data_IF_945992810015
#
_entry.id   IF_945992810015
#
_cell.length_a   1.000
_cell.length_b   1.000
_cell.length_c   1.000
_cell.angle_alpha   90.00
_cell.angle_beta   90.00
_cell.angle_gamma   90.00
#
_symmetry.space_group_name_H-M   'P 1'
#
loop_
_entity.id
_entity.type
_entity.pdbx_description
1 polymer ?
#
# COMPACT_ATOMS: atom_id res chain seq x y z
N UNK A 1 -3.51 -0.31 23.75
CA UNK A 1 -4.04 0.66 22.66
C UNK A 1 -2.99 0.13 21.05
N UNK A 2 -4.00 0.31 20.33
CA UNK A 2 -3.65 -0.16 18.73
C UNK A 2 -2.66 1.21 18.15
N UNK A 3 -1.43 0.91 17.31
CA UNK A 3 -1.11 2.07 16.49
C UNK A 3 -1.04 1.65 15.29
N UNK A 4 -1.54 2.21 13.87
CA UNK A 4 -1.38 1.53 13.07
C UNK A 4 -0.32 2.49 12.56
N UNK A 5 1.07 2.10 11.65
CA UNK A 5 2.01 2.84 11.11
C UNK A 5 1.70 2.80 9.52
N UNK A 6 1.57 3.80 8.82
CA UNK A 6 1.84 3.77 7.60
C UNK A 6 2.60 4.30 6.79
N UNK A 7 3.81 3.73 5.93
CA UNK A 7 5.03 3.74 5.80
C UNK A 7 5.08 3.03 3.96
N UNK A 8 4.55 3.74 3.48
CA UNK A 8 4.65 3.23 1.86
C UNK A 8 5.73 3.40 0.76
N UNK A 9 6.16 4.21 1.70
CA UNK A 9 7.39 5.89 0.85
C UNK A 9 8.40 4.58 1.46
N UNK A 10 8.84 4.04 2.61
CA UNK A 10 9.69 3.20 3.30
C UNK A 10 10.77 4.24 3.70
N UNK A 11 10.69 5.39 3.88
CA UNK A 11 11.71 6.58 3.94
C UNK A 11 12.51 6.13 5.34
N UNK A 12 11.56 5.64 6.46
CA UNK A 12 12.21 5.70 7.65
C UNK A 12 11.78 4.54 8.33
N UNK A 13 12.77 3.93 7.60
CA UNK A 13 12.59 2.33 7.84
C UNK A 13 12.71 2.04 9.55
N UNK A 14 14.11 2.17 10.11
CA UNK A 14 14.94 2.46 11.25
C UNK A 14 13.59 3.00 12.36
N UNK A 15 13.22 3.94 12.04
CA UNK A 15 12.18 4.44 13.22
C UNK A 15 10.91 3.83 13.22
N UNK A 16 10.34 3.60 12.42
CA UNK A 16 9.19 2.89 12.12
C UNK A 16 9.12 0.95 12.94
N UNK A 17 10.53 0.75 12.91
CA UNK A 17 11.05 -0.09 13.59
C UNK A 17 10.98 -0.06 15.09
N UNK A 18 11.88 0.77 15.33
CA UNK A 18 11.86 1.60 16.57
C UNK A 18 10.48 1.92 17.47
N UNK A 19 10.05 2.78 16.66
CA UNK A 19 8.42 3.36 17.81
C UNK A 19 7.59 1.93 17.53
N UNK A 20 7.29 1.67 16.68
CA UNK A 20 6.30 -0.08 16.13
C UNK A 20 6.78 -1.22 17.66
N UNK A 21 8.00 -1.50 18.07
CA UNK A 21 8.52 -1.94 19.06
C UNK A 21 8.10 -1.64 20.26
N UNK A 22 8.59 -0.44 20.57
CA UNK A 22 7.77 0.53 21.34
C UNK A 22 6.63 0.78 21.83
N UNK A 23 5.99 0.52 21.36
CA UNK A 23 4.38 0.82 21.39
C UNK A 23 3.95 -1.52 22.01
N UNK A 24 4.93 -2.25 21.52
CA UNK A 24 4.59 -3.41 21.95
C UNK A 24 5.44 -3.62 23.24
N UNK A 25 6.28 -2.92 23.50
CA UNK A 25 6.88 -2.77 24.47
C UNK A 25 5.93 -2.14 25.79
N UNK A 26 5.51 -0.75 25.87
CA UNK A 26 4.11 -0.24 26.50
C UNK A 26 2.93 -1.04 26.54
N UNK A 27 3.04 -2.77 26.20
CA UNK A 27 1.57 -3.50 26.18
C UNK A 27 0.35 -3.19 24.99
N UNK A 28 0.80 -2.39 24.24
CA UNK A 28 0.24 -1.91 23.26
C UNK A 28 0.08 -2.95 22.16
N UNK A 29 -0.67 -2.53 20.98
CA UNK A 29 -0.89 -3.14 19.09
C UNK A 29 -0.11 -2.67 18.47
N UNK A 30 0.71 -3.28 17.15
CA UNK A 30 1.28 -2.44 16.04
C UNK A 30 0.88 -3.20 15.13
N UNK A 31 0.53 -2.21 13.97
CA UNK A 31 0.67 -2.97 12.67
C UNK A 31 1.05 -1.92 11.75
N UNK A 32 2.42 -2.37 10.89
CA UNK A 32 3.11 -1.58 10.05
C UNK A 32 2.33 -1.87 8.32
N UNK A 33 2.11 -0.98 7.64
CA UNK A 33 1.14 -1.02 6.51
C UNK A 33 2.93 -1.19 5.64
N UNK A 34 3.03 -1.54 4.61
CA UNK A 34 4.13 -1.01 3.88
C UNK A 34 3.82 -1.30 2.34
N UNK A 35 4.23 -0.74 1.07
CA UNK A 35 3.88 -1.20 0.11
C UNK A 35 4.46 -2.06 -0.79
N UNK A 36 5.84 -2.81 -0.21
CA UNK A 36 6.64 -4.16 -0.76
C UNK A 36 7.59 -3.86 0.47
N UNK A 37 7.84 -5.17 0.93
CA UNK A 37 8.56 -5.77 1.81
C UNK A 37 10.35 -5.65 1.46
N UNK A 38 10.13 -5.80 -0.04
CA UNK A 38 11.96 -5.58 -0.51
C UNK A 38 12.39 -4.43 0.03
N UNK A 39 12.36 -3.16 0.50
CA UNK A 39 12.91 -2.60 1.21
C UNK A 39 13.03 -2.79 2.56
N UNK A 40 12.50 -3.19 3.44
CA UNK A 40 12.23 -3.89 4.48
C UNK A 40 13.11 -5.06 5.12
N UNK A 41 13.77 -5.84 4.05
CA UNK A 41 14.44 -6.98 4.41
C UNK A 41 15.96 -7.05 4.92
N UNK A 42 16.10 -5.88 5.74
CA UNK A 42 17.20 -5.55 6.20
C UNK A 42 16.90 -5.22 7.72
N UNK A 43 15.50 -4.83 8.02
CA UNK A 43 14.71 -4.32 9.36
C UNK A 43 14.44 -5.73 9.65
N UNK A 44 14.51 -5.68 11.35
CA UNK A 44 13.63 -6.87 12.11
C UNK A 44 12.62 -6.46 12.91
N UNK A 45 11.60 -6.57 12.86
CA UNK A 45 10.64 -6.14 13.47
C UNK A 45 10.47 -7.06 14.61
N UNK A 46 10.02 -6.13 15.89
CA UNK A 46 9.92 -7.28 17.12
C UNK A 46 8.93 -7.87 17.16
N UNK A 47 8.48 -9.02 17.92
CA UNK A 47 7.73 -10.46 17.60
C UNK A 47 6.25 -9.24 18.68
N UNK A 48 5.23 -9.76 17.93
CA UNK A 48 4.16 -9.11 17.75
C UNK A 48 3.43 -7.85 16.98
N UNK A 49 4.77 -7.38 16.32
CA UNK A 49 4.01 -6.70 15.46
C UNK A 49 3.99 -7.00 14.00
N UNK A 50 2.82 -6.45 13.58
CA UNK A 50 2.02 -7.32 12.57
C UNK A 50 2.54 -6.34 11.18
N UNK A 51 3.00 -6.87 10.41
CA UNK A 51 3.48 -6.04 9.18
C UNK A 51 2.79 -6.75 7.75
N UNK A 52 1.99 -5.20 7.09
CA UNK A 52 1.29 -5.95 6.26
C UNK A 52 1.53 -5.22 4.94
N UNK A 53 1.58 -5.89 3.75
CA UNK A 53 3.02 -6.11 2.86
C UNK A 53 1.66 -6.06 1.64
N UNK A 54 1.40 -4.54 1.47
CA UNK A 54 0.11 -4.13 0.35
C UNK A 54 0.54 -5.06 -0.94
N UNK A 55 1.90 -4.71 -1.77
CA UNK A 55 1.60 -5.69 -3.11
C UNK A 55 2.10 -7.58 -2.65
N UNK A 56 2.06 -7.99 -1.50
CA UNK A 56 1.31 -9.01 -1.41
C UNK A 56 0.30 -9.53 -1.31
N UNK A 57 -0.30 -8.62 -0.45
CA UNK A 57 -2.26 -8.93 -0.39
C UNK A 57 -2.81 -8.75 -1.99
N UNK A 58 -1.90 -7.45 -2.54
CA UNK A 58 -2.75 -7.07 -4.18
C UNK A 58 -2.41 -8.62 -5.03
N UNK A 59 -1.48 -9.47 -4.59
CA UNK A 59 -0.56 -10.67 -5.53
C UNK A 59 -1.68 -11.69 -5.39
N UNK A 60 -2.58 -11.58 -4.28
CA UNK A 60 -3.36 -12.88 -3.92
C UNK A 60 -4.08 -12.36 -4.32
N UNK A 61 -4.92 -11.25 -4.80
CA UNK A 61 -6.67 -11.22 -5.19
C UNK A 61 -6.46 -11.85 -6.62
N UNK A 62 -7.35 -12.53 -6.74
CA UNK A 62 -7.86 -13.57 -7.62
C UNK A 62 -8.46 -13.03 -9.11
N UNK A 63 -8.57 -11.85 -8.81
CA UNK A 63 -8.95 -10.57 -9.98
C UNK A 63 -7.68 -10.52 -10.64
N UNK A 64 -6.81 -10.33 -10.07
CA UNK A 64 -5.44 -10.18 -11.46
C UNK A 64 -5.36 -11.51 -12.23
N UNK A 65 -5.17 -12.36 -11.49
CA UNK A 65 -5.17 -13.79 -12.38
C UNK A 65 -6.12 -13.93 -13.77
N UNK A 66 -7.69 -13.61 -13.18
CA UNK A 66 -8.75 -13.68 -14.35
C UNK A 66 -8.49 -12.93 -15.36
N UNK A 67 -7.79 -11.49 -14.78
CA UNK A 67 -7.46 -10.58 -15.87
C UNK A 67 -6.30 -10.91 -16.93
N UNK A 68 -5.39 -11.33 -16.02
CA UNK A 68 -4.05 -12.30 -17.20
C UNK A 68 -4.50 -13.17 -17.81
N UNK A 69 -5.29 -14.06 -17.30
CA UNK A 69 -5.81 -15.19 -18.09
C UNK A 69 -6.82 -15.06 -19.63
N UNK A 70 -7.73 -14.12 -18.81
CA UNK A 70 -8.38 -13.70 -20.10
C UNK A 70 -7.75 -12.81 -21.19
N UNK A 71 -7.06 -11.63 -20.36
CA UNK A 71 -6.02 -10.71 -21.81
C UNK A 71 -5.30 -11.24 -22.53
N UNK A 72 -4.50 -12.15 -21.95
CA UNK A 72 -2.84 -12.38 -22.06
C UNK A 72 -2.68 -13.82 -22.63
N UNK A 73 -3.10 -14.84 -21.72
CA UNK A 73 -3.15 -16.68 -21.66
C UNK A 73 -4.10 -17.16 -22.35
N UNK A 74 -5.78 -16.56 -22.75
CA UNK A 74 -6.63 -17.36 -23.39
C UNK A 74 -6.25 -17.29 -24.92
N UNK A 75 -6.10 -15.96 -25.22
CA UNK A 75 -6.24 -15.67 -26.82
C UNK A 75 -4.29 -16.11 -27.47
N UNK A 76 -3.42 -16.30 -26.88
CA UNK A 76 -2.00 -16.96 -26.69
C UNK A 76 -2.87 -18.64 -27.02
N UNK A 77 -3.36 -19.26 -26.09
CA UNK A 77 -3.58 -20.79 -26.31
C UNK A 77 -4.75 -20.51 -27.56
N UNK A 78 -5.38 -19.94 -27.76
CA UNK A 78 -6.40 -20.60 -28.81
C UNK A 78 -5.72 -19.88 -30.43
N UNK A 79 -4.72 -19.39 -30.03
CA UNK A 79 -3.99 -18.85 -31.87
C UNK A 79 -2.84 -19.98 -31.88
N UNK A 80 -2.29 -20.54 -30.61
CA UNK A 80 -1.73 -22.00 -30.34
C UNK A 80 -1.91 -22.89 -31.02
N UNK A 81 -3.31 -23.14 -30.70
CA UNK A 81 -4.36 -24.39 -30.92
C UNK A 81 -4.48 -24.68 -32.67
N UNK A 82 -4.51 -23.17 -32.63
CA UNK A 82 -4.62 -22.99 -34.36
C UNK A 82 -3.93 -22.94 -35.48
N UNK A 83 -3.08 -22.33 -34.56
CA UNK A 83 -1.92 -21.83 -35.63
C UNK A 83 -0.12 -23.32 -35.43
N UNK A 84 -0.62 -24.17 -35.53
CA UNK A 84 0.01 -25.65 -35.48
C UNK A 84 0.37 -25.79 -36.81
N UNK A 85 0.85 -25.20 -37.97
CA UNK A 85 1.29 -25.30 -39.42
C UNK A 85 1.86 -23.57 -40.03
N UNK A 86 1.67 -24.04 -41.38
CA UNK A 86 2.02 -22.90 -42.23
C UNK A 86 1.45 -21.64 -41.93
N UNK A 87 0.45 -21.64 -41.40
CA UNK A 87 -0.30 -20.28 -41.22
C UNK A 87 0.43 -19.63 -39.75
N UNK A 88 1.91 -19.95 -39.36
CA UNK A 88 2.59 -19.26 -37.89
C UNK A 88 2.47 -18.01 -38.05
N UNK A 89 2.94 -17.48 -39.52
CA UNK A 89 3.44 -15.58 -39.85
C UNK A 89 1.99 -15.21 -40.11
N UNK A 90 0.90 -15.67 -40.50
CA UNK A 90 -0.88 -14.52 -40.01
C UNK A 90 -0.98 -14.73 -39.11
N UNK A 91 -1.02 -15.72 -37.74
CA UNK A 91 -1.55 -15.49 -36.61
C UNK A 91 -0.57 -14.46 -36.07
N UNK A 92 0.65 -14.90 -35.97
CA UNK A 92 1.50 -13.42 -35.29
C UNK A 92 1.09 -12.43 -35.68
N UNK A 93 1.00 -11.93 -36.41
CA UNK A 93 0.30 -10.78 -37.44
C UNK A 93 -1.53 -10.29 -36.68
N UNK A 94 -2.10 -11.37 -36.29
CA UNK A 94 -3.03 -11.38 -35.91
C UNK A 94 -2.93 -11.12 -34.62
N UNK A 95 -1.87 -11.86 -33.82
CA UNK A 95 -1.65 -11.64 -32.69
C UNK A 95 -1.68 -10.19 -31.86
N UNK A 96 -0.44 -9.30 -32.72
CA UNK A 96 0.00 -8.04 -32.79
C UNK A 96 -1.31 -6.75 -32.96
N UNK A 97 -1.88 -7.08 -34.14
CA UNK A 97 -3.48 -6.85 -33.99
C UNK A 97 -4.34 -6.88 -33.26
N UNK A 98 -4.69 -8.04 -32.51
CA UNK A 98 -5.42 -8.02 -31.66
C UNK A 98 -5.14 -7.42 -29.83
N UNK A 99 -3.52 -7.47 -29.81
CA UNK A 99 -3.00 -7.01 -28.54
C UNK A 99 -2.90 -4.96 -28.80
N UNK A 100 -2.90 -4.35 -29.84
CA UNK A 100 -2.78 -3.24 -30.66
C UNK A 100 -4.38 -2.83 -30.00
N UNK A 101 -5.62 -3.54 -30.80
CA UNK A 101 -6.73 -2.97 -30.99
C UNK A 101 -7.59 -3.57 -29.94
N UNK A 102 -7.40 -4.68 -29.05
CA UNK A 102 -8.29 -4.63 -27.80
C UNK A 102 -7.55 -5.04 -26.46
N UNK A 103 -6.37 -5.12 -26.60
CA UNK A 103 -5.95 -5.92 -24.59
C UNK A 103 -5.27 -4.40 -24.37
N UNK A 104 -4.83 -3.28 -25.48
CA UNK A 104 -4.10 -2.61 -25.06
C UNK A 104 -5.46 -1.11 -24.65
N UNK A 105 -6.54 -0.84 -25.19
CA UNK A 105 -7.54 -0.39 -24.35
C UNK A 105 -8.34 -0.74 -23.40
N UNK A 106 -8.82 -2.23 -23.43
CA UNK A 106 -9.12 -2.95 -22.56
C UNK A 106 -8.58 -2.69 -21.01
N UNK A 107 -7.39 -3.13 -21.12
CA UNK A 107 -6.31 -2.90 -20.26
C UNK A 107 -6.12 -1.14 -19.74
N UNK A 108 -5.92 -0.23 -20.13
CA UNK A 108 -6.62 0.86 -19.89
C UNK A 108 -7.99 1.10 -19.37
N UNK A 109 -8.68 0.72 -20.36
CA UNK A 109 -10.01 0.82 -19.38
C UNK A 109 -10.50 -0.06 -17.99
N UNK A 110 -10.02 -1.33 -18.43
CA UNK A 110 -9.82 -1.83 -17.03
C UNK A 110 -8.98 -1.67 -15.46
N UNK A 111 -7.62 -0.98 -15.94
CA UNK A 111 -7.17 0.04 -14.93
C UNK A 111 -7.71 1.18 -14.48
N UNK A 112 -8.61 1.95 -15.25
CA UNK A 112 -9.46 2.93 -14.88
C UNK A 112 -11.10 2.73 -14.24
N UNK A 113 -11.30 1.45 -14.57
CA UNK A 113 -12.30 1.19 -13.68
C UNK A 113 -11.92 0.66 -12.41
N UNK A 114 -10.72 0.16 -12.00
CA UNK A 114 -10.38 -0.81 -10.73
C UNK A 114 -10.13 0.36 -9.77
N UNK A 115 -10.34 1.25 -10.46
CA UNK A 115 -9.87 2.46 -9.03
C UNK A 115 -8.65 2.13 -8.39
N UNK A 116 -8.03 2.67 -7.31
CA UNK A 116 -6.95 2.19 -6.43
C UNK A 116 -7.08 1.13 -5.60
N UNK A 117 -7.21 0.07 -6.25
CA UNK A 117 -7.27 -1.36 -5.65
C UNK A 117 -6.65 -1.37 -3.87
N UNK A 118 -5.80 -0.90 -4.16
CA UNK A 118 -4.50 -0.62 -2.82
C UNK A 118 -5.11 0.28 -1.46
N UNK A 119 -5.81 1.04 -1.67
CA UNK A 119 -7.00 1.71 -0.86
C UNK A 119 -8.30 1.11 -0.49
N UNK A 120 -8.46 0.05 -1.47
CA UNK A 120 -9.63 -0.81 -0.98
C UNK A 120 -9.24 -1.74 0.00
N UNK A 121 -7.97 -2.46 -0.35
CA UNK A 121 -6.99 -3.73 0.35
C UNK A 121 -6.39 -3.05 1.71
N UNK A 122 -6.07 -2.01 2.11
CA UNK A 122 -5.62 -1.26 3.15
C UNK A 122 -6.94 -1.11 4.10
N UNK A 123 -8.13 -0.57 3.54
CA UNK A 123 -9.09 -0.01 4.10
C UNK A 123 -9.72 -1.52 4.92
N UNK A 124 -9.55 -2.36 3.78
CA UNK A 124 -10.01 -4.25 4.36
C UNK A 124 -8.93 -4.51 5.30
N UNK A 125 -7.51 -4.18 5.26
CA UNK A 125 -6.61 -5.10 6.22
C UNK A 125 -6.96 -3.94 7.48
N UNK A 126 -7.45 -2.68 7.56
CA UNK A 126 -7.27 -1.97 8.75
C UNK A 126 -8.58 -1.61 8.99
N UNK A 127 -9.88 -2.50 8.54
CA UNK A 127 -10.77 -2.89 9.21
C UNK A 127 -11.53 -4.08 10.09
N UNK A 128 -10.19 -4.81 10.22
CA UNK A 128 -10.09 -5.97 11.29
C UNK A 128 -9.77 -5.92 12.67
N UNK A 129 -9.22 -4.47 12.79
CA UNK A 129 -9.20 -4.12 13.86
C UNK A 129 -9.31 -2.97 14.26
N UNK A 130 -9.93 -2.26 15.21
CA UNK A 130 -9.88 -0.75 15.84
C UNK A 130 -8.46 -0.16 16.10
N UNK A 131 -8.43 0.73 15.48
CA UNK A 131 -6.88 1.77 15.30
C UNK A 131 -7.17 3.01 16.17
N UNK A 132 -6.62 3.27 17.27
CA UNK A 132 -6.39 4.22 18.03
C UNK A 132 -5.93 5.40 17.63
N UNK A 133 -4.41 4.94 17.31
CA UNK A 133 -3.84 5.82 16.71
C UNK A 133 -3.41 5.72 15.17
N UNK A 134 -3.49 6.40 14.12
CA UNK A 134 -2.62 6.67 12.79
C UNK A 134 -1.41 7.53 13.03
N UNK A 135 -0.28 6.94 12.97
CA UNK A 135 1.35 7.35 12.46
C UNK A 135 1.01 6.97 10.81
N UNK A 136 0.95 8.43 10.49
CA UNK A 136 2.21 8.86 8.90
C UNK A 136 3.35 8.77 8.82
N UNK A 137 4.15 8.47 8.12
CA UNK A 137 5.80 8.33 8.35
C UNK A 137 6.36 8.67 7.06
N UNK A 138 5.46 9.20 5.99
CA UNK A 138 6.35 10.01 4.78
C UNK A 138 5.31 10.31 4.26
N UNK A 139 5.22 11.39 3.38
CA UNK A 139 4.54 12.25 2.90
C UNK A 139 3.74 11.33 1.68
N UNK A 140 4.29 10.58 1.19
CA UNK A 140 3.95 9.41 0.00
C UNK A 140 2.54 8.28 0.65
N UNK A 141 2.61 8.39 1.83
CA UNK A 141 1.18 7.72 2.53
C UNK A 141 0.14 8.82 3.23
N UNK A 142 0.03 10.08 2.98
CA UNK A 142 -0.93 10.81 3.41
C UNK A 142 -1.97 10.53 2.56
N UNK A 143 -1.96 10.60 1.21
CA UNK A 143 -3.58 10.48 0.37
C UNK A 143 -4.16 9.16 1.17
N UNK A 144 -3.72 7.90 1.54
CA UNK A 144 -3.59 6.70 1.83
C UNK A 144 -4.67 7.07 2.91
N UNK A 145 -3.93 7.90 4.17
CA UNK A 145 -4.17 8.13 5.47
C UNK A 145 -5.47 8.69 5.53
N UNK A 146 -5.62 9.75 4.64
CA UNK A 146 -6.93 11.19 3.81
C UNK A 146 -8.19 10.00 4.07
N UNK A 147 -7.70 8.75 2.78
CA UNK A 147 -8.95 7.51 1.97
C UNK A 147 -9.58 6.93 3.50
N UNK A 148 -8.41 6.72 4.20
CA UNK A 148 -8.92 5.03 5.57
C UNK A 148 -9.19 6.49 6.40
N UNK A 149 -9.32 7.45 6.85
CA UNK A 149 -10.30 8.20 7.52
C UNK A 149 -11.65 8.78 6.78
N UNK A 150 -11.90 8.94 5.71
CA UNK A 150 -12.87 9.26 4.95
C UNK A 150 -13.95 7.96 5.14
N UNK A 151 -12.83 6.71 4.80
CA UNK A 151 -14.03 5.91 5.05
C UNK A 151 -14.40 5.04 6.10
N UNK A 152 -13.68 5.43 7.46
CA UNK A 152 -13.97 5.61 8.77
C UNK A 152 -14.95 6.88 9.34
N UNK A 153 -15.59 7.46 8.28
CA UNK A 153 -16.94 8.64 9.03
C UNK A 153 -17.47 7.89 9.42
N UNK A 154 -17.96 7.42 10.48
CA UNK A 154 -19.24 7.03 11.41
C UNK A 154 -18.60 6.12 12.61
N UNK A 155 -17.61 5.59 12.69
CA UNK A 155 -16.69 5.06 13.78
C UNK A 155 -15.76 5.90 15.03
N UNK A 156 -15.85 5.45 15.60
CA UNK A 156 -14.37 6.04 16.70
C UNK A 156 -13.06 6.19 15.58
N UNK A 157 -12.56 7.87 15.32
CA UNK A 157 -12.22 8.07 14.35
C UNK A 157 -10.20 8.04 15.02
N UNK A 158 -9.69 7.55 14.49
CA UNK A 158 -8.62 7.60 14.96
C UNK A 158 -7.63 8.46 15.20
N UNK A 159 -6.95 9.22 16.24
CA UNK A 159 -6.37 10.18 16.17
C UNK A 159 -4.72 10.42 15.21
N UNK A 160 -5.22 11.05 14.67
CA UNK A 160 -4.12 10.97 13.34
C UNK A 160 -2.31 12.16 13.79
N UNK A 161 -1.80 11.10 14.16
CA UNK A 161 0.18 12.03 13.94
C UNK A 161 0.62 11.63 12.99
N UNK A 162 1.59 12.88 12.57
CA UNK A 162 2.39 12.85 11.40
C UNK A 162 3.72 13.10 12.08
N UNK A 163 4.85 12.40 12.17
CA UNK A 163 5.89 12.52 12.66
C UNK A 163 6.91 13.00 11.44
N UNK A 164 7.20 14.49 11.35
CA UNK A 164 8.45 15.21 10.37
C UNK A 164 9.37 15.35 11.03
N UNK A 165 10.76 14.04 11.18
CA UNK A 165 11.84 13.80 11.39
C UNK A 165 12.94 14.55 9.97
N UNK A 166 13.14 15.62 9.68
CA UNK A 166 13.71 15.91 8.33
C UNK A 166 15.17 15.52 9.07
N UNK A 167 15.93 14.48 9.27
CA UNK A 167 17.10 13.94 9.12
C UNK A 167 17.73 14.18 7.60
N UNK A 168 18.00 15.50 7.66
CA UNK A 168 18.74 16.50 6.61
C UNK A 168 19.92 17.57 7.13
N UNK A 169 19.10 18.01 8.36
CA UNK A 169 20.15 18.71 9.01
C UNK A 169 19.71 18.29 10.28
N UNK A 170 20.21 17.98 11.19
CA UNK A 170 20.39 18.01 12.57
C UNK A 170 21.59 18.10 13.21
N UNK A 171 22.60 19.28 13.04
CA UNK A 171 23.65 19.59 14.03
C UNK A 171 23.00 19.33 15.20
N UNK A 172 24.09 18.91 15.72
CA UNK A 172 23.98 18.82 17.52
C UNK A 172 22.65 19.83 18.14
N UNK A 173 21.73 19.27 19.32
CA UNK A 173 21.01 20.05 19.86
C UNK A 173 19.54 20.18 19.53
N UNK A 174 18.91 19.65 19.71
CA UNK A 174 17.12 20.29 19.64
C UNK A 174 17.11 19.40 21.01
N UNK A 175 16.65 20.90 21.98
CA UNK A 175 16.31 20.63 23.23
C UNK A 175 14.49 20.19 22.73
N UNK A 176 13.87 19.60 23.90
CA UNK A 176 12.91 18.77 24.11
C UNK A 176 11.72 19.92 24.39
N UNK A 177 10.61 20.18 23.54
CA UNK A 177 9.90 21.25 23.10
C UNK A 177 8.94 20.82 24.67
N UNK A 178 8.88 21.36 25.87
CA UNK A 178 7.94 21.21 26.96
C UNK A 178 6.25 21.27 26.42
N UNK A 179 5.36 20.23 27.03
CA UNK A 179 4.03 19.70 27.03
C UNK A 179 3.28 20.92 27.05
N UNK A 180 3.87 22.04 27.19
CA UNK A 180 2.61 22.97 27.56
C UNK A 180 1.70 24.09 26.50
N UNK A 181 2.39 23.89 25.61
CA UNK A 181 2.00 25.23 24.26
C UNK A 181 0.72 23.97 23.65
N UNK A 182 -0.43 23.71 24.26
CA UNK A 182 -2.05 23.74 23.77
C UNK A 182 -1.69 25.10 23.73
N UNK A 183 -2.86 25.18 22.48
CA UNK A 183 -3.68 26.51 22.21
C UNK A 183 -3.39 28.02 21.07
N UNK A 184 -3.28 27.87 19.97
CA UNK A 184 -3.39 28.55 19.17
C UNK A 184 -5.13 28.92 18.83
N UNK A 185 -5.71 30.34 19.40
CA UNK A 185 -6.95 30.61 19.24
C UNK A 185 -6.97 30.57 17.92
N UNK A 186 -8.73 30.40 17.08
CA UNK A 186 -8.93 30.98 15.51
C UNK A 186 -9.85 31.74 16.11
N UNK A 187 -9.16 32.76 15.46
CA UNK A 187 -10.23 34.33 15.34
C UNK A 187 -10.29 34.57 13.64
#
# INVERSE_FOLDING_TARGET
MHVLFLSVGSVRRRAVVEESRQVIADGGAATVVVDKMGPWSRETFATGVRVIDLAALQRRLPADRVEQAALYKAPRKLLRTIGRGPLRKVSKRAERAFQRRLADPAHRAFVRMRGDQRDRLLARACSRSPVDVLVVTDPVAMPYAVRLLERRRGHASPRVCFSYDYSGMATDGQNRPDPDSAQGDNS
#
